data_IF_127361207098
#
_entry.id   IF_127361207098
#
_cell.length_a   1.000
_cell.length_b   1.000
_cell.length_c   1.000
_cell.angle_alpha   90.00
_cell.angle_beta   90.00
_cell.angle_gamma   90.00
#
_symmetry.space_group_name_H-M   'P 1'
#
loop_
_entity.id
_entity.type
_entity.pdbx_description
1 polymer ?
#
# COMPACT_ATOMS: atom_id res chain seq x y z
N UNK A 1 -17.56 -8.67 -10.37
CA UNK A 1 -16.69 -7.69 -10.36
C UNK A 1 -16.06 -8.45 -9.45
N UNK A 2 -14.77 -8.40 -9.76
CA UNK A 2 -13.54 -9.65 -9.12
C UNK A 2 -13.74 -8.90 -6.93
N UNK A 3 -14.11 -10.17 -6.45
CA UNK A 3 -13.94 -9.39 -5.07
C UNK A 3 -12.91 -10.22 -4.39
N UNK A 4 -11.41 -10.08 -5.03
CA UNK A 4 -10.29 -10.90 -4.64
C UNK A 4 -9.63 -9.21 -3.97
N UNK A 5 -9.36 -9.53 -3.03
CA UNK A 5 -8.59 -8.44 -1.96
C UNK A 5 -6.86 -9.24 -1.96
N UNK A 6 -5.83 -7.93 -2.38
CA UNK A 6 -4.54 -7.76 -2.54
C UNK A 6 -4.07 -8.27 -1.14
N UNK A 7 -3.23 -9.43 -0.89
CA UNK A 7 -2.05 -9.51 0.25
C UNK A 7 -0.97 -9.45 0.08
N UNK A 8 -0.78 -8.35 0.98
CA UNK A 8 0.63 -7.84 0.91
C UNK A 8 1.13 -7.46 2.50
N UNK A 9 2.88 -7.00 2.38
CA UNK A 9 3.39 -6.56 3.71
C UNK A 9 4.17 -5.49 3.66
N UNK A 10 4.88 -4.84 4.92
CA UNK A 10 5.38 -3.86 4.69
C UNK A 10 6.97 -4.68 3.29
N UNK A 11 7.54 -3.62 2.89
CA UNK A 11 8.73 -4.27 2.17
C UNK A 11 8.17 -4.84 0.81
N UNK A 12 7.35 -5.22 0.46
CA UNK A 12 6.47 -5.66 -0.78
C UNK A 12 6.53 -4.10 -1.79
N UNK A 13 6.62 -4.02 -3.01
CA UNK A 13 6.78 -3.44 -3.52
C UNK A 13 5.26 -4.01 -4.71
N UNK A 14 4.56 -3.32 -5.08
CA UNK A 14 2.99 -2.92 -5.50
C UNK A 14 3.48 -2.48 -7.07
N UNK A 15 3.00 -3.07 -7.69
CA UNK A 15 2.51 -2.43 -9.59
C UNK A 15 1.17 -1.80 -9.14
N UNK A 16 1.24 -0.97 -9.33
CA UNK A 16 -0.04 -0.09 -9.52
C UNK A 16 -0.88 -0.37 -10.78
N UNK A 17 -1.88 -0.84 -10.77
CA UNK A 17 -2.32 -1.04 -12.47
C UNK A 17 -3.97 -0.35 -12.69
N UNK A 18 -4.61 0.11 -11.28
CA UNK A 18 -5.57 1.21 -11.37
C UNK A 18 -5.55 2.26 -10.16
N UNK A 19 -5.53 3.21 -10.14
CA UNK A 19 -5.30 4.04 -9.26
C UNK A 19 -6.63 4.96 -9.29
N UNK A 20 -7.47 5.11 -10.15
CA UNK A 20 -8.94 5.66 -10.62
C UNK A 20 -9.52 6.05 -9.15
N UNK A 21 -9.49 5.09 -8.03
CA UNK A 21 -10.55 5.60 -7.07
C UNK A 21 -9.19 5.97 -5.76
N UNK A 22 -9.95 6.69 -5.11
CA UNK A 22 -8.88 7.33 -3.91
C UNK A 22 -8.28 6.49 -2.07
N UNK A 23 -9.52 5.68 -2.49
CA UNK A 23 -9.37 4.60 -1.28
C UNK A 23 -9.17 3.37 -1.49
N UNK A 24 -9.20 3.03 -2.94
CA UNK A 24 -8.78 1.38 -3.05
C UNK A 24 -7.87 1.40 -4.14
N UNK A 25 -6.95 1.05 -4.88
CA UNK A 25 -6.06 0.77 -6.32
C UNK A 25 -6.28 -0.46 -6.27
N UNK A 26 -6.24 -1.12 -7.34
CA UNK A 26 -6.28 -2.47 -7.88
C UNK A 26 -4.21 -2.75 -8.46
N UNK A 27 -3.75 -3.63 -7.86
CA UNK A 27 -2.31 -3.94 -7.76
C UNK A 27 -2.11 -4.97 -8.09
N UNK A 28 -0.38 -5.04 -8.48
CA UNK A 28 -0.21 -6.55 -8.70
C UNK A 28 1.37 -6.94 -7.70
N UNK A 29 1.07 -8.09 -7.42
CA UNK A 29 2.45 -8.44 -6.43
C UNK A 29 2.68 -9.79 -7.19
N UNK A 30 3.96 -10.28 -7.79
CA UNK A 30 4.20 -11.49 -8.41
C UNK A 30 3.34 -11.60 -9.92
N UNK A 31 2.91 -12.99 -9.19
CA UNK A 31 1.15 -12.92 -10.19
C UNK A 31 0.11 -13.13 -9.77
N UNK A 32 -0.05 -12.34 -8.31
CA UNK A 32 -1.24 -12.21 -7.81
C UNK A 32 -1.96 -10.54 -8.06
N UNK A 33 -3.19 -10.42 -8.76
CA UNK A 33 -3.74 -9.08 -8.63
C UNK A 33 -4.63 -9.29 -7.60
N UNK A 34 -5.17 -8.11 -6.68
CA UNK A 34 -6.42 -7.38 -6.42
C UNK A 34 -6.29 -5.98 -5.65
N UNK A 35 -7.33 -5.74 -4.93
CA UNK A 35 -7.93 -4.58 -4.55
C UNK A 35 -7.12 -4.38 -3.40
N UNK A 36 -6.14 -3.22 -2.94
CA UNK A 36 -5.72 -2.95 -2.06
C UNK A 36 -5.89 -1.51 -1.13
N UNK A 37 -6.27 -0.79 -0.17
CA UNK A 37 -6.62 0.25 0.33
C UNK A 37 -5.16 1.26 -0.24
N UNK A 38 -5.41 2.39 -0.82
CA UNK A 38 -4.31 3.53 -1.08
C UNK A 38 -3.79 3.66 0.25
N UNK A 39 -4.10 3.79 0.98
CA UNK A 39 -3.37 4.37 2.53
C UNK A 39 -2.07 3.87 3.08
N UNK A 40 -1.44 2.10 2.42
CA UNK A 40 -0.75 1.34 2.84
C UNK A 40 0.38 1.93 1.87
N UNK A 41 0.62 2.70 0.87
CA UNK A 41 1.21 2.80 -0.38
C UNK A 41 1.37 4.02 -0.06
N UNK A 42 3.03 4.54 -0.35
CA UNK A 42 3.40 5.58 -0.68
C UNK A 42 4.16 5.97 -2.20
N UNK A 43 3.68 6.96 -3.08
CA UNK A 43 4.65 7.14 -4.17
C UNK A 43 5.59 7.57 -4.46
N UNK A 44 6.64 6.92 -4.85
CA UNK A 44 7.91 7.54 -4.89
C UNK A 44 8.35 7.23 -6.59
N UNK A 45 7.48 8.75 -6.95
CA UNK A 45 8.08 8.46 -8.64
C UNK A 45 7.67 7.71 -9.82
N UNK A 46 7.57 6.54 -9.24
CA UNK A 46 7.53 5.38 -10.47
C UNK A 46 7.64 4.55 -9.99
N UNK A 47 7.33 3.60 -8.74
CA UNK A 47 6.84 2.77 -7.75
C UNK A 47 6.68 3.03 -6.68
N UNK A 48 4.89 2.23 -6.23
CA UNK A 48 4.78 2.50 -4.92
C UNK A 48 5.58 1.53 -4.11
N UNK A 49 6.02 1.27 -2.98
CA UNK A 49 7.00 0.97 -2.17
C UNK A 49 5.70 0.49 -0.63
N UNK A 50 5.42 -0.62 -0.59
CA UNK A 50 4.55 -0.53 0.97
C UNK A 50 5.56 -0.19 1.92
N UNK A 51 4.43 1.11 2.24
CA UNK A 51 5.40 1.83 3.46
C UNK A 51 4.66 0.93 4.89
N UNK A 52 5.32 0.14 5.74
CA UNK A 52 5.24 -0.19 7.23
C UNK A 52 4.54 0.91 8.13
N UNK A 53 3.04 0.91 7.91
CA UNK A 53 2.50 2.03 9.21
C UNK A 53 3.22 2.61 10.53
N UNK A 54 4.29 1.85 10.73
CA UNK A 54 5.67 2.38 11.73
C UNK A 54 6.31 3.35 11.43
N UNK A 55 6.36 4.06 10.10
CA UNK A 55 7.58 5.30 10.51
C UNK A 55 7.06 6.31 10.94
N UNK A 56 6.05 6.74 12.22
CA UNK A 56 5.82 7.73 12.52
C UNK A 56 6.51 7.22 13.96
N UNK A 57 7.69 6.92 14.26
CA UNK A 57 8.60 7.13 15.32
C UNK A 57 8.72 8.58 15.54
N UNK A 58 8.46 9.67 14.97
CA UNK A 58 8.34 10.76 15.26
C UNK A 58 6.83 11.61 15.65
N UNK A 59 6.19 10.88 16.15
CA UNK A 59 5.57 11.49 17.65
C UNK A 59 6.53 10.62 18.53
N UNK A 60 6.86 11.89 18.74
CA UNK A 60 7.87 11.53 19.92
C UNK A 60 7.11 11.94 20.78
N UNK A 61 7.44 11.17 22.01
CA UNK A 61 7.32 11.06 23.84
C UNK A 61 6.20 12.13 24.36
N UNK A 62 5.20 11.51 24.63
CA UNK A 62 4.82 11.58 26.30
C UNK A 62 4.57 10.53 26.53
N UNK A 63 5.20 9.28 27.34
CA UNK A 63 4.92 8.63 28.54
C UNK A 63 4.95 9.95 29.77
N UNK A 64 3.60 10.04 30.11
CA UNK A 64 3.44 11.19 31.46
C UNK A 64 2.01 10.60 31.67
#
# INVERSE_FOLDING_TARGET
MANRELAFKAGDVIKVLDASNKDWWWGQIDDEEGWFPASFVRSESANAICVPSHLCWLKNQSQG
#
